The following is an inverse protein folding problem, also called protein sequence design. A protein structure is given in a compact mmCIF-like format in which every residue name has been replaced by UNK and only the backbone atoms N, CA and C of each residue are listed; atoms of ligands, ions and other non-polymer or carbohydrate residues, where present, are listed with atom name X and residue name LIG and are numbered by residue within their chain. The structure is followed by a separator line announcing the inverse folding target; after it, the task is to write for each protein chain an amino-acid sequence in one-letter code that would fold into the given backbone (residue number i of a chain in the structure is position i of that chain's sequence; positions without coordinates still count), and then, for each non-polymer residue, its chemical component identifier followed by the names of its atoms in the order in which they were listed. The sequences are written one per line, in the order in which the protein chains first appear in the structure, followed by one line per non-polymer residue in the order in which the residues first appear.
data_IF_548940166623
#
_entry.id   IF_548940166623
#
_cell.length_a   1.000
_cell.length_b   1.000
_cell.length_c   1.000
_cell.angle_alpha   90.00
_cell.angle_beta   90.00
_cell.angle_gamma   90.00
#
_symmetry.space_group_name_H-M   'P 1'
#
loop_
_entity.id
_entity.type
_entity.pdbx_description
1 polymer ?
#
# COMPACT_ATOMS: atom_id res chain seq x y z
N UNK A 1 11.37 -11.84 -26.29
CA UNK A 1 10.74 -12.14 -24.88
C UNK A 1 12.25 -11.51 -23.69
N UNK A 2 11.82 -10.63 -22.63
CA UNK A 2 12.98 -10.26 -22.26
C UNK A 2 13.19 -10.93 -20.42
N UNK A 3 12.81 -12.04 -20.59
CA UNK A 3 13.33 -13.13 -19.34
C UNK A 3 13.21 -12.35 -18.20
N UNK A 4 15.10 -12.37 -18.25
CA UNK A 4 15.64 -11.25 -17.41
C UNK A 4 14.85 -10.39 -16.45
N UNK A 5 13.35 -9.58 -16.80
CA UNK A 5 12.28 -9.15 -16.42
C UNK A 5 11.81 -9.81 -15.36
N UNK A 6 11.48 -11.00 -15.33
CA UNK A 6 11.36 -11.71 -14.29
C UNK A 6 11.59 -11.55 -12.89
N UNK A 7 13.14 -11.63 -12.38
CA UNK A 7 13.52 -11.62 -11.11
C UNK A 7 13.63 -9.62 -10.58
N UNK A 8 13.11 -8.56 -11.58
CA UNK A 8 13.13 -7.31 -11.40
C UNK A 8 11.69 -7.25 -11.02
N UNK A 9 10.55 -8.20 -11.86
CA UNK A 9 9.28 -8.37 -11.29
C UNK A 9 8.87 -9.00 -9.93
N UNK A 10 9.49 -9.67 -9.38
CA UNK A 10 10.06 -10.43 -7.97
C UNK A 10 10.13 -9.41 -7.37
N UNK A 11 11.08 -8.78 -7.45
CA UNK A 11 11.44 -7.17 -6.52
C UNK A 11 10.32 -6.78 -6.40
N UNK A 12 9.84 -5.86 -7.49
CA UNK A 12 8.95 -4.98 -7.71
C UNK A 12 7.50 -5.44 -6.99
N UNK A 13 7.75 -6.68 -7.30
CA UNK A 13 6.24 -7.35 -6.60
C UNK A 13 6.25 -7.52 -5.48
N UNK A 14 7.10 -7.92 -4.28
CA UNK A 14 7.40 -7.87 -2.95
C UNK A 14 7.33 -6.55 -2.78
N UNK A 15 7.44 -5.94 -3.08
CA UNK A 15 7.35 -4.54 -2.56
C UNK A 15 6.03 -3.58 -2.55
N UNK A 16 5.48 -4.05 -4.01
CA UNK A 16 3.95 -3.97 -3.86
C UNK A 16 3.34 -4.39 -2.54
N UNK A 17 3.00 -5.77 -2.40
CA UNK A 17 3.08 -6.42 -1.25
C UNK A 17 3.13 -5.58 0.47
N UNK A 18 4.49 -5.12 0.47
CA UNK A 18 4.73 -4.53 1.92
C UNK A 18 4.35 -3.43 1.73
N UNK A 19 3.24 -3.12 3.48
CA UNK A 19 2.90 -1.55 3.19
C UNK A 19 4.02 -0.54 3.34
N UNK A 20 3.95 0.63 2.53
CA UNK A 20 4.86 1.60 2.73
C UNK A 20 6.33 1.71 1.17
N UNK A 21 6.42 0.63 0.74
CA UNK A 21 7.18 0.14 0.17
C UNK A 21 6.90 0.52 -1.50
N UNK A 22 6.93 1.44 -1.97
CA UNK A 22 6.48 1.42 -3.63
C UNK A 22 6.90 0.98 -4.61
N UNK A 23 6.31 -0.09 -5.25
CA UNK A 23 6.64 -0.88 -6.34
C UNK A 23 7.37 -0.11 -7.75
N UNK A 24 7.01 1.42 -7.33
CA UNK A 24 7.56 2.82 -8.64
C UNK A 24 8.69 2.87 -8.43
N UNK A 25 9.26 3.10 -7.27
CA UNK A 25 9.99 3.45 -6.28
C UNK A 25 11.19 2.34 -6.84
N UNK A 26 10.90 0.82 -6.80
CA UNK A 26 11.78 0.25 -6.71
C UNK A 26 12.07 -0.47 -8.59
N UNK A 27 11.19 0.32 -9.03
CA UNK A 27 11.22 0.15 -11.32
C UNK A 27 12.48 1.40 -11.37
N UNK A 28 12.39 2.27 -10.71
CA UNK A 28 13.24 3.25 -10.33
C UNK A 28 14.52 3.00 -10.31
N UNK A 29 14.55 2.23 -9.27
CA UNK A 29 16.00 1.59 -8.49
C UNK A 29 16.41 0.73 -9.59
N UNK A 30 15.81 -0.29 -10.09
CA UNK A 30 15.92 -0.98 -10.98
C UNK A 30 16.60 -0.71 -12.72
N UNK A 31 16.65 0.53 -12.82
CA UNK A 31 16.07 1.58 -14.27
C UNK A 31 15.62 1.19 -14.98
N UNK A 32 14.61 0.28 -14.80
CA UNK A 32 13.12 -0.09 -15.77
C UNK A 32 11.73 1.19 -15.24
N UNK A 33 11.81 1.85 -14.92
CA UNK A 33 10.86 2.80 -14.52
C UNK A 33 10.20 3.26 -16.01
N UNK A 34 11.50 4.22 -17.02
CA UNK A 34 10.75 4.65 -18.01
C UNK A 34 10.45 3.27 -19.25
N UNK A 35 11.29 2.26 -18.97
CA UNK A 35 10.53 1.13 -19.81
C UNK A 35 9.09 0.63 -19.63
N UNK A 36 8.72 0.69 -18.08
CA UNK A 36 7.47 0.28 -17.50
C UNK A 36 6.78 1.00 -18.13
N UNK A 37 6.69 2.32 -18.06
CA UNK A 37 5.87 3.50 -18.11
C UNK A 37 5.92 3.52 -19.88
N UNK A 38 6.42 3.66 -21.15
CA UNK A 38 6.67 3.36 -22.14
C UNK A 38 6.05 1.96 -22.23
N UNK A 39 6.09 1.08 -21.53
CA UNK A 39 5.51 -0.49 -22.30
C UNK A 39 3.90 -0.47 -21.97
N UNK A 40 3.57 0.61 -20.78
CA UNK A 40 1.75 0.43 -20.46
C UNK A 40 1.24 1.55 -21.34
N UNK A 41 1.60 2.71 -21.71
CA UNK A 41 1.79 3.71 -22.33
C UNK A 41 1.41 3.17 -24.24
N UNK A 42 2.09 2.16 -24.33
CA UNK A 42 2.63 1.62 -25.92
C UNK A 42 1.19 0.24 -25.45
N UNK A 43 1.29 -0.66 -24.61
CA UNK A 43 0.00 -1.29 -24.60
C UNK A 43 -1.30 -1.09 -24.76
N UNK A 44 -1.76 0.33 -24.52
CA UNK A 44 -2.69 1.06 -24.96
C UNK A 44 -3.01 1.76 -26.52
N UNK A 45 -1.67 1.54 -27.07
CA UNK A 45 -1.73 2.02 -28.60
C UNK A 45 -1.77 0.62 -29.69
N UNK A 46 -1.69 0.65 -30.83
CA UNK A 46 -1.87 -0.04 -32.01
C UNK A 46 0.22 -1.09 -31.85
N UNK A 47 0.76 -0.91 -31.30
CA UNK A 47 2.23 -1.52 -31.18
C UNK A 47 1.95 -2.67 -29.62
N UNK A 48 0.97 -3.06 -29.10
CA UNK A 48 0.78 -3.77 -27.50
C UNK A 48 1.71 -4.83 -27.67
N UNK A 49 1.58 -5.43 -28.98
CA UNK A 49 2.27 -7.44 -29.02
C UNK A 49 3.71 -6.77 -28.88
N UNK A 50 4.14 -5.55 -29.39
CA UNK A 50 5.66 -5.55 -28.77
C UNK A 50 5.99 -5.23 -27.62
N UNK A 51 4.86 -4.57 -26.47
CA UNK A 51 5.38 -4.52 -25.31
C UNK A 51 5.25 -5.62 -24.58
N UNK A 52 4.49 -6.48 -25.18
CA UNK A 52 4.37 -8.13 -24.18
C UNK A 52 5.90 -8.45 -24.16
N UNK A 53 6.63 -8.07 -24.84
CA UNK A 53 7.99 -8.85 -24.39
C UNK A 53 8.75 -8.19 -22.95
N UNK A 54 8.22 -7.49 -23.18
CA UNK A 54 8.82 -6.83 -21.48
C UNK A 54 7.93 -7.13 -20.24
N UNK A 55 6.25 -6.59 -20.93
CA UNK A 55 5.29 -6.36 -19.80
C UNK A 55 4.72 -8.44 -18.69
N UNK A 56 5.18 -9.27 -20.37
CA UNK A 56 4.84 -10.71 -19.54
C UNK A 56 5.67 -11.39 -18.72
N UNK A 57 7.11 -11.02 -19.01
CA UNK A 57 8.12 -11.75 -17.89
C UNK A 57 8.13 -10.83 -16.67
N UNK A 58 7.86 -9.44 -16.97
CA UNK A 58 7.84 -8.31 -15.43
C UNK A 58 6.30 -9.16 -15.12
N UNK A 59 5.64 -9.11 -15.14
CA UNK A 59 3.99 -9.64 -14.49
C UNK A 59 4.06 -10.76 -14.00
N UNK A 60 4.82 -11.66 -15.04
CA UNK A 60 5.04 -13.05 -13.85
C UNK A 60 5.62 -13.03 -13.09
N UNK A 61 6.62 -12.04 -12.80
CA UNK A 61 7.28 -11.92 -11.77
C UNK A 61 6.81 -11.22 -10.50
N UNK A 62 6.07 -10.57 -10.86
CA UNK A 62 4.76 -9.81 -9.63
C UNK A 62 3.89 -10.52 -9.69
N UNK A 63 3.54 -10.99 -10.10
CA UNK A 63 2.49 -12.11 -10.13
C UNK A 63 2.95 -13.05 -8.78
N UNK A 64 4.18 -13.84 -9.33
CA UNK A 64 4.48 -14.82 -8.54
C UNK A 64 5.09 -14.08 -6.69
N UNK A 65 5.97 -12.95 -6.85
CA UNK A 65 6.03 -12.44 -5.92
C UNK A 65 4.42 -12.10 -4.81
N UNK A 66 3.62 -11.89 -5.56
CA UNK A 66 2.69 -11.35 -4.41
C UNK A 66 1.77 -12.94 -3.99
N UNK A 67 2.17 -13.95 -5.20
CA UNK A 67 1.31 -15.19 -4.20
C UNK A 67 2.11 -15.84 -3.35
N UNK A 68 3.06 -15.86 -3.08
CA UNK A 68 4.44 -16.53 -2.31
C UNK A 68 4.26 -15.14 -0.95
N UNK A 69 4.32 -14.33 -1.34
CA UNK A 69 4.42 -13.31 0.16
C UNK A 69 2.61 -13.27 0.33
N UNK A 70 1.42 -13.74 -0.29
CA UNK A 70 0.23 -13.34 0.18
C UNK A 70 0.40 -14.79 1.39
N UNK A 71 0.90 -15.87 0.63
CA UNK A 71 0.86 -17.23 1.56
C UNK A 71 2.01 -17.15 2.68
N UNK A 72 2.93 -16.50 2.60
CA UNK A 72 3.70 -15.67 3.88
C UNK A 72 3.33 -15.40 4.60
N UNK A 73 2.50 -13.89 4.56
CA UNK A 73 2.01 -12.94 5.14
C UNK A 73 0.49 -13.31 6.04
N UNK A 74 -0.42 -14.48 5.34
CA UNK A 74 -1.61 -15.24 5.59
C UNK A 74 -0.87 -16.11 6.83
N UNK A 75 0.06 -17.20 6.75
CA UNK A 75 0.77 -18.03 7.86
C UNK A 75 1.13 -17.16 8.87
N UNK A 76 1.98 -15.39 8.62
CA UNK A 76 2.46 -15.02 9.73
C UNK A 76 0.95 -14.30 10.23
N UNK A 77 -0.03 -13.84 9.94
CA UNK A 77 -0.95 -13.55 10.59
C UNK A 77 -1.75 -14.27 11.43
N UNK A 78 -1.59 -15.38 10.67
CA UNK A 78 -2.26 -16.83 11.77
C UNK A 78 -1.54 -17.05 13.03
N UNK A 79 -0.20 -17.15 12.68
CA UNK A 79 0.80 -17.82 14.01
C UNK A 79 1.18 -16.32 14.56
N UNK A 80 1.50 -15.21 13.72
CA UNK A 80 2.38 -14.23 14.33
C UNK A 80 1.48 -12.84 14.38
N UNK A 81 0.02 -12.79 14.88
CA UNK A 81 -0.86 -11.57 13.96
C UNK A 81 0.11 -10.46 15.10
N UNK A 82 0.33 -10.47 16.05
CA UNK A 82 0.88 -9.28 17.11
C UNK A 82 2.12 -8.73 16.28
N UNK A 83 3.27 -9.65 16.30
CA UNK A 83 4.31 -9.25 15.51
C UNK A 83 3.96 -9.07 14.05
N UNK A 84 3.27 -9.48 13.37
CA UNK A 84 3.53 -8.66 11.94
C UNK A 84 2.77 -7.13 11.88
N UNK A 85 1.74 -7.30 12.79
CA UNK A 85 0.96 -6.04 12.92
C UNK A 85 1.80 -5.25 13.52
N UNK A 86 3.35 -5.12 14.59
CA UNK A 86 3.93 -4.60 14.91
C UNK A 86 5.15 -4.41 13.49
N UNK A 87 5.35 -5.41 13.36
CA UNK A 87 6.15 -4.90 11.87
C UNK A 87 5.05 -3.73 10.89
N UNK A 88 4.04 -4.04 10.57
CA UNK A 88 3.36 -2.78 9.76
C UNK A 88 3.36 -1.62 10.54
N UNK A 89 2.80 -1.51 11.56
CA UNK A 89 3.13 -0.37 12.51
C UNK A 89 4.37 0.73 12.50
N UNK A 90 5.68 -0.36 12.60
CA UNK A 90 6.82 0.12 12.08
C UNK A 90 7.50 0.96 11.07
N UNK A 91 6.78 0.33 10.04
CA UNK A 91 6.67 0.72 8.23
C UNK A 91 5.51 2.19 7.92
N UNK A 92 4.68 2.02 8.93
CA UNK A 92 3.75 3.37 8.98
C UNK A 92 4.39 4.47 9.21
N UNK A 93 4.93 4.30 11.07
CA UNK A 93 5.85 4.95 11.75
C UNK A 93 6.97 5.61 10.65
N UNK A 94 7.87 4.44 9.89
CA UNK A 94 9.01 5.16 9.47
C UNK A 94 8.85 5.67 8.45
N UNK A 95 6.98 5.87 7.82
CA UNK A 95 7.20 6.56 6.57
C UNK A 95 6.66 8.45 6.69
N UNK A 96 6.22 8.27 8.29
CA UNK A 96 5.73 9.74 8.57
C UNK A 96 6.67 11.02 8.16
N UNK A 97 7.89 10.69 8.56
CA UNK A 97 8.60 11.47 8.47
C UNK A 97 9.01 12.25 7.06
N UNK A 98 9.16 10.89 6.57
CA UNK A 98 9.17 11.32 5.00
C UNK A 98 7.92 11.97 4.33
N UNK A 99 6.71 11.81 4.86
CA UNK A 99 5.56 12.45 4.12
C UNK A 99 5.25 13.71 4.82
N UNK A 100 5.94 14.02 5.72
CA UNK A 100 5.95 15.25 6.19
C UNK A 100 7.12 16.21 5.68
N UNK A 101 8.51 15.77 5.58
CA UNK A 101 9.15 16.62 4.91
C UNK A 101 8.90 16.71 3.02
N UNK A 102 8.27 15.57 2.76
CA UNK A 102 7.71 15.96 0.99
C UNK A 102 6.96 16.91 1.33
N UNK A 103 5.85 17.23 2.03
CA UNK A 103 5.14 18.23 2.18
C UNK A 103 5.29 19.57 2.69
N UNK A 104 6.33 19.13 2.96
CA UNK A 104 7.57 20.66 3.16
C UNK A 104 6.58 21.39 4.47
N UNK A 105 6.22 20.60 5.25
CA UNK A 105 5.40 20.90 6.48
C UNK A 105 5.75 21.62 7.39
N UNK A 106 7.28 21.70 7.99
CA UNK A 106 7.88 23.00 8.66
C UNK A 106 7.53 24.41 8.12
N UNK A 107 7.60 24.64 6.70
CA UNK A 107 7.36 26.04 6.30
C UNK A 107 5.69 26.37 5.95
N UNK A 108 5.54 25.55 5.18
CA UNK A 108 4.31 25.58 4.80
C UNK A 108 2.38 25.10 5.62
N UNK A 109 2.78 24.56 6.32
CA UNK A 109 1.67 23.81 7.27
C UNK A 109 1.06 25.22 8.03
N UNK A 110 0.02 25.71 7.49
CA UNK A 110 -0.83 26.69 8.35
C UNK A 110 -2.22 26.05 9.47
N UNK A 111 -2.63 26.71 10.23
CA UNK A 111 -3.69 25.79 10.77
C UNK A 111 -5.16 25.59 10.29
N UNK A 112 -5.11 25.56 9.04
CA UNK A 112 -6.02 25.01 7.61
C UNK A 112 -5.59 23.44 7.85
N UNK A 113 -4.16 22.86 7.90
CA UNK A 113 -3.54 22.14 7.20
C UNK A 113 -3.79 21.29 8.61
N UNK A 114 -3.40 21.43 9.63
CA UNK A 114 -3.76 20.86 10.58
C UNK A 114 -5.49 20.34 11.11
N UNK A 115 -6.01 20.97 10.70
CA UNK A 115 -7.63 20.75 10.55
C UNK A 115 -7.74 19.40 9.49
N UNK A 116 -7.35 19.95 8.70
CA UNK A 116 -6.90 18.74 7.59
C UNK A 116 -6.53 17.55 7.82
N UNK A 117 -5.73 17.16 8.38
CA UNK A 117 -4.67 16.46 9.14
C UNK A 117 -5.81 15.46 10.37
N UNK A 118 -6.12 16.44 11.18
CA UNK A 118 -7.39 15.58 12.27
C UNK A 118 -8.47 14.89 11.57
N UNK A 119 -8.75 15.93 10.73
CA UNK A 119 -10.17 15.27 9.79
C UNK A 119 -9.23 13.54 9.32
N UNK A 120 -8.32 13.68 8.41
CA UNK A 120 -7.68 12.56 7.80
C UNK A 120 -7.58 11.41 8.90
N UNK A 121 -6.95 11.41 10.07
CA UNK A 121 -6.86 10.94 11.32
C UNK A 121 -8.18 10.23 11.68
N UNK A 122 -9.40 11.42 11.71
CA UNK A 122 -10.44 10.64 12.66
C UNK A 122 -11.02 9.91 11.54
N UNK A 123 -11.27 10.13 10.33
CA UNK A 123 -11.72 9.45 9.13
C UNK A 123 -11.40 7.85 9.37
N UNK A 124 -9.83 7.79 9.14
CA UNK A 124 -9.12 6.45 9.37
C UNK A 124 -9.23 6.09 10.86
N UNK A 125 -8.98 6.41 11.73
CA UNK A 125 -8.81 6.72 13.20
C UNK A 125 -10.47 5.98 13.77
N UNK A 126 -11.55 6.33 13.22
CA UNK A 126 -12.85 6.28 13.93
C UNK A 126 -13.36 4.67 13.58
N UNK A 127 -12.33 4.25 12.10
CA UNK A 127 -12.58 2.70 11.64
C UNK A 127 -12.59 1.75 12.59
N UNK A 128 -11.74 1.97 13.96
CA UNK A 128 -12.01 1.36 15.44
C UNK A 128 -13.13 1.05 15.46
N UNK A 129 -13.76 2.19 16.01
CA UNK A 129 -15.69 2.05 16.69
C UNK A 129 -16.88 1.19 15.62
N UNK A 130 -15.91 1.63 14.27
CA UNK A 130 -16.61 0.25 13.44
C UNK A 130 -17.16 -0.90 12.97
N UNK A 131 -15.55 -1.22 13.48
CA UNK A 131 -14.91 -2.64 13.23
C UNK A 131 -14.54 -3.08 14.39
N UNK A 132 -15.31 -2.66 15.55
CA UNK A 132 -14.96 -2.71 16.91
C UNK A 132 -15.57 -3.99 17.34
N UNK A 133 -14.22 -5.27 16.82
CA UNK A 133 -14.84 -6.38 16.77
C UNK A 133 -14.15 -7.34 15.85
N UNK A 134 -13.71 -6.99 14.65
CA UNK A 134 -12.74 -7.94 13.72
C UNK A 134 -11.94 -7.54 12.76
N UNK A 135 -10.72 -7.38 13.78
CA UNK A 135 -9.09 -7.11 12.80
C UNK A 135 -8.33 -8.31 12.40
N UNK A 136 -9.12 -8.76 11.56
CA UNK A 136 -9.34 -9.92 10.98
C UNK A 136 -9.69 -10.28 9.21
N UNK A 137 -9.67 -11.11 8.42
CA UNK A 137 -10.38 -11.28 7.62
C UNK A 137 -11.95 -11.16 7.30
N UNK A 138 -12.65 -10.60 6.74
CA UNK A 138 -13.52 -10.34 6.53
C UNK A 138 -14.23 -11.29 5.48
N UNK A 139 -14.45 -12.48 6.15
CA UNK A 139 -15.41 -13.74 6.12
C UNK A 139 -16.85 -13.74 5.48
N UNK A 140 -17.16 -12.46 5.93
CA UNK A 140 -18.52 -12.49 5.12
C UNK A 140 -18.69 -12.24 4.13
N UNK A 141 -19.16 -13.37 2.78
CA UNK A 141 -19.83 -13.09 1.54
C UNK A 141 -20.74 -11.90 1.39
N UNK A 142 -21.06 -10.53 1.69
CA UNK A 142 -22.08 -10.07 1.86
C UNK A 142 -21.90 -8.89 0.79
N UNK A 143 -22.85 -8.17 0.32
CA UNK A 143 -22.88 -7.11 -1.16
C UNK A 143 -21.98 -5.97 -0.10
N UNK A 144 -22.21 -5.82 1.09
CA UNK A 144 -21.45 -4.72 1.51
C UNK A 144 -20.40 -4.94 1.36
N UNK A 145 -19.73 -6.16 1.76
CA UNK A 145 -18.19 -6.47 1.50
C UNK A 145 -17.61 -6.41 0.49
N UNK A 146 -18.22 -6.70 -1.08
CA UNK A 146 -17.82 -6.79 -2.33
C UNK A 146 -18.00 -5.16 -2.28
N UNK A 147 -18.87 -4.21 -2.03
CA UNK A 147 -19.00 -2.64 -2.35
C UNK A 147 -17.52 -2.24 -1.41
N UNK A 148 -17.42 -2.19 -0.11
CA UNK A 148 -16.26 -1.85 0.76
C UNK A 148 -14.75 -2.29 -0.37
N UNK A 149 -14.78 -3.81 -1.24
CA UNK A 149 -13.67 -4.00 -1.49
C UNK A 149 -13.26 -3.12 -3.05
N UNK A 150 -14.59 -3.53 -3.74
CA UNK A 150 -14.37 -2.60 -4.99
C UNK A 150 -13.80 -1.42 -4.14
N UNK A 151 -14.17 -0.48 -3.62
CA UNK A 151 -14.12 1.22 -3.42
C UNK A 151 -12.59 1.18 -2.60
N UNK A 152 -12.37 0.54 -1.67
CA UNK A 152 -10.90 -0.04 -1.43
C UNK A 152 -10.19 -0.27 -2.55
N UNK A 153 -10.02 -1.02 -3.40
CA UNK A 153 -9.32 -1.28 -4.69
C UNK A 153 -9.23 0.17 -5.44
N UNK A 154 -10.41 0.30 -5.55
CA UNK A 154 -10.70 2.40 -5.93
C UNK A 154 -9.91 3.12 -5.61
N UNK A 155 -9.93 3.43 -4.45
CA UNK A 155 -9.29 4.29 -3.66
C UNK A 155 -7.63 4.22 -3.61
N UNK A 156 -7.54 2.71 -3.66
CA UNK A 156 -5.92 2.21 -3.44
C UNK A 156 -5.02 2.67 -4.77
N UNK A 157 -5.81 2.62 -5.96
CA UNK A 157 -5.00 2.67 -6.90
C UNK A 157 -4.68 4.17 -7.00
N UNK A 158 -4.94 5.45 -5.73
CA UNK A 158 -4.11 6.34 -5.77
C UNK A 158 -3.23 6.33 -5.66
N UNK A 159 -2.45 5.51 -4.72
CA UNK A 159 -1.29 5.18 -4.60
C UNK A 159 -0.30 4.86 -5.86
N UNK A 160 -0.84 4.44 -7.13
CA UNK A 160 -0.24 4.59 -8.44
C UNK A 160 0.26 5.92 -8.64
N UNK A 161 -0.56 6.91 -8.10
CA UNK A 161 -0.05 8.15 -8.95
C UNK A 161 0.82 9.15 -7.75
N UNK A 162 0.73 8.94 -6.34
CA UNK A 162 1.66 9.38 -5.36
C UNK A 162 2.27 8.82 -5.02
N UNK A 163 3.62 9.60 -5.43
CA UNK A 163 5.52 8.74 -4.81
C UNK A 163 5.31 8.84 -3.64
N UNK A 164 5.72 7.74 -3.01
CA UNK A 164 6.31 6.88 -1.75
C UNK A 164 4.72 6.59 -0.85
N UNK A 165 3.66 6.31 -1.23
CA UNK A 165 2.30 5.49 -1.23
C UNK A 165 2.00 4.26 -1.68
N UNK A 166 2.05 3.10 -1.31
CA UNK A 166 1.62 2.04 -2.09
C UNK A 166 0.21 1.96 -1.67
N UNK A 167 0.03 0.61 -2.79
CA UNK A 167 -1.28 0.67 -3.10
C UNK A 167 -1.85 -0.31 -1.39
N UNK A 168 -0.91 -1.49 -1.30
CA UNK A 168 -1.05 -2.47 0.22
C UNK A 168 -1.02 -1.30 1.11
N UNK A 169 -0.47 -0.11 1.01
CA UNK A 169 -0.81 0.59 2.14
C UNK A 169 -1.98 1.58 2.44
N UNK A 170 -2.68 1.97 1.51
CA UNK A 170 -4.12 2.19 1.11
C UNK A 170 -4.61 0.98 1.76
N UNK A 171 -4.68 -0.05 1.03
CA UNK A 171 -6.05 -1.14 1.73
C UNK A 171 -5.37 -1.78 2.90
N UNK A 172 -4.40 -1.14 3.96
CA UNK A 172 -3.96 -1.47 5.37
C UNK A 172 -4.92 -0.48 5.78
N UNK A 173 -4.92 0.91 5.17
CA UNK A 173 -5.13 2.09 6.07
C UNK A 173 -6.85 1.93 5.99
N UNK A 174 -7.37 1.42 5.16
CA UNK A 174 -8.80 0.61 4.65
C UNK A 174 -9.55 -0.17 5.57
N UNK A 175 -8.18 -1.44 6.05
CA UNK A 175 -8.59 -2.54 6.47
C UNK A 175 -9.24 -3.65 6.27
N UNK A 176 -8.87 -3.06 4.95
CA UNK A 176 -9.25 -4.71 3.98
C UNK A 176 -7.41 -5.19 3.52
N UNK A 177 -6.50 -4.93 4.04
CA UNK A 177 -5.70 -5.63 3.10
C UNK A 177 -5.59 -7.05 3.91
N UNK A 178 -5.61 -7.88 5.13
CA UNK A 178 -5.70 -9.22 5.34
C UNK A 178 -6.75 -10.31 4.78
N UNK A 179 -8.16 -9.44 4.34
CA UNK A 179 -9.04 -9.91 3.06
C UNK A 179 -8.74 -9.82 1.72
N UNK A 180 -7.66 -8.77 1.54
CA UNK A 180 -7.36 -9.18 0.07
C UNK A 180 -6.02 -10.29 0.14
N UNK A 181 -5.52 -10.34 1.29
CA UNK A 181 -4.14 -11.04 1.09
C UNK A 181 -4.37 -12.35 1.11
N UNK A 182 -5.77 -12.61 1.42
CA UNK A 182 -6.28 -14.04 1.99
C UNK A 182 -7.18 -14.14 0.68
N UNK A 183 -8.01 -14.06 0.53
CA UNK A 183 -8.25 -13.76 -1.24
C UNK A 183 -7.41 -13.95 -2.15
N UNK A 184 -6.16 -13.83 -2.31
CA UNK A 184 -5.36 -13.73 -3.39
C UNK A 184 -4.54 -15.43 -2.96
N UNK A 185 -4.35 -15.14 -1.67
CA UNK A 185 -3.35 -16.75 -0.96
C UNK A 185 -4.48 -17.86 -1.50
N UNK A 186 -6.07 -17.76 -1.05
CA UNK A 186 -6.67 -18.88 -1.09
C UNK A 186 -7.41 -19.10 -2.23
N UNK A 187 -7.04 -18.10 -3.33
CA UNK A 187 -7.28 -18.37 -4.91
C UNK A 187 -8.96 -17.73 -4.42
N UNK A 188 -9.60 -16.77 -3.82
CA UNK A 188 -10.90 -16.89 -3.70
C UNK A 188 -11.73 -15.49 -5.20
N UNK A 189 -11.49 -15.94 -6.43
CA UNK A 189 -11.65 -14.94 -7.65
C UNK A 189 -13.17 -14.45 -7.33
N UNK A 190 -13.79 -14.02 -6.41
CA UNK A 190 -14.45 -12.84 -6.53
C UNK A 190 -13.92 -12.11 -5.49
N UNK A 191 -12.99 -11.94 -4.39
CA UNK A 191 -12.41 -10.89 -4.02
C UNK A 191 -11.32 -10.30 -4.96
N UNK A 192 -10.70 -11.25 -5.72
CA UNK A 192 -9.57 -10.97 -6.62
C UNK A 192 -10.25 -10.15 -7.29
N UNK A 193 -11.49 -10.61 -8.68
CA UNK A 193 -12.04 -9.71 -9.34
C UNK A 193 -12.32 -8.58 -8.65
N UNK A 194 -13.04 -8.57 -7.78
CA UNK A 194 -13.78 -7.16 -7.39
C UNK A 194 -13.03 -6.25 -7.00
N UNK A 195 -11.70 -6.20 -6.36
CA UNK A 195 -11.07 -5.67 -5.81
C UNK A 195 -10.17 -4.94 -7.19
N UNK A 196 -9.67 -6.04 -7.83
CA UNK A 196 -8.96 -5.75 -9.43
C UNK A 196 -10.04 -4.69 -10.07
N UNK A 197 -10.77 -5.31 -9.98
CA UNK A 197 -11.90 -4.20 -11.31
C UNK A 197 -11.91 -2.88 -10.42
N UNK A 198 -12.02 -2.63 -9.20
CA UNK A 198 -11.93 -1.51 -8.38
C UNK A 198 -10.40 -0.66 -8.33
N UNK A 199 -9.72 -1.26 -8.16
CA UNK A 199 -8.10 -0.89 -9.04
C UNK A 199 -8.12 -0.29 -10.92
N UNK A 200 -9.08 -1.18 -11.36
CA UNK A 200 -8.25 -0.75 -12.72
C UNK A 200 -9.03 0.44 -13.05
N UNK A 201 -10.70 0.35 -12.97
CA UNK A 201 -11.52 1.63 -12.44
C UNK A 201 -10.80 3.02 -11.89
N UNK A 202 -9.75 2.39 -10.77
CA UNK A 202 -9.65 3.63 -9.85
C UNK A 202 -8.39 4.23 -10.50
N UNK A 203 -7.42 3.35 -11.25
CA UNK A 203 -6.30 4.07 -11.41
C UNK A 203 -6.54 5.07 -12.87
N UNK A 204 -7.85 5.01 -13.76
CA UNK A 204 -8.25 5.90 -15.08
C UNK A 204 -8.99 7.13 -13.72
N UNK A 205 -9.95 7.19 -13.02
CA UNK A 205 -10.20 8.32 -12.06
C UNK A 205 -9.24 9.05 -11.48
N UNK A 206 -8.76 8.24 -10.68
CA UNK A 206 -8.15 8.44 -9.45
C UNK A 206 -6.85 9.08 -9.90
N UNK A 207 -6.13 8.76 -11.31
CA UNK A 207 -5.32 9.47 -11.54
C UNK A 207 -5.18 11.16 -11.51
N UNK A 208 -6.53 11.29 -12.00
CA UNK A 208 -7.06 12.72 -12.35
C UNK A 208 -7.58 13.35 -11.44
N UNK A 209 -7.78 13.04 -10.00
CA UNK A 209 -8.29 13.28 -8.80
C UNK A 209 -7.04 13.94 -8.36
N UNK A 210 -6.09 12.95 -7.80
CA UNK A 210 -4.98 13.36 -7.39
C UNK A 210 -4.16 13.89 -8.03
N UNK A 211 -4.16 13.94 -9.35
CA UNK A 211 -3.23 15.29 -10.21
C UNK A 211 -3.73 16.44 -9.83
N UNK A 212 -5.18 16.76 -10.11
CA UNK A 212 -5.82 17.93 -9.31
C UNK A 212 -5.40 18.52 -8.48
N UNK A 213 -5.53 17.56 -7.31
CA UNK A 213 -5.65 18.07 -5.93
C UNK A 213 -4.05 18.13 -5.84
N UNK A 214 -2.91 17.65 -5.89
CA UNK A 214 -1.71 17.80 -5.81
C UNK A 214 -1.37 19.11 -6.61
N UNK A 215 -1.82 19.34 -7.71
CA UNK A 215 -1.53 20.50 -8.79
C UNK A 215 -1.84 22.07 -8.07
N UNK A 216 -3.34 21.64 -7.41
CA UNK A 216 -4.01 22.96 -7.01
C UNK A 216 -3.57 23.12 -5.32
N UNK A 217 -3.71 21.98 -4.65
CA UNK A 217 -3.90 21.75 -3.46
C UNK A 217 -2.96 21.61 -2.57
N UNK A 218 -1.96 21.33 -2.89
CA UNK A 218 -0.80 20.33 -2.68
C UNK A 218 -0.26 20.14 -1.53
N UNK A 219 0.15 20.94 -0.61
CA UNK A 219 0.23 21.01 1.18
C UNK A 219 -1.09 20.40 1.83
N UNK A 220 -1.97 20.94 1.50
CA UNK A 220 -3.56 20.28 1.84
C UNK A 220 -3.95 18.46 1.43
N UNK A 221 -3.47 18.49 0.45
CA UNK A 221 -3.11 16.94 0.38
C UNK A 221 -2.67 16.35 0.72
N UNK A 222 -1.55 16.32 1.22
CA UNK A 222 -0.30 16.12 1.72
C UNK A 222 -0.81 15.64 3.09
N UNK A 223 -1.47 16.65 3.62
CA UNK A 223 -1.78 17.43 5.20
C UNK A 223 -3.05 16.03 5.15
N UNK A 224 -4.09 15.57 4.51
CA UNK A 224 -4.64 14.74 4.65
C UNK A 224 -4.08 13.24 4.88
N UNK A 225 -3.32 13.02 3.90
CA UNK A 225 -2.77 11.96 3.83
C UNK A 225 -1.64 11.52 5.14
N UNK A 226 -1.03 12.66 5.58
CA UNK A 226 -0.43 12.29 6.64
C UNK A 226 -1.56 11.98 8.08
N UNK A 227 -2.69 12.73 8.08
CA UNK A 227 -3.59 12.20 8.87
C UNK A 227 -4.23 11.19 8.64
N UNK A 228 -4.42 10.64 7.85
CA UNK A 228 -5.16 9.15 7.43
C UNK A 228 -4.11 8.33 7.90
N UNK A 229 -2.60 8.43 7.28
CA UNK A 229 -1.38 7.55 7.78
C UNK A 229 -1.92 7.77 9.74
N UNK A 230 -1.33 8.86 10.32
CA UNK A 230 -1.73 8.68 11.91
C UNK A 230 -2.87 8.19 12.22
N UNK A 231 -3.95 7.90 11.74
CA UNK A 231 -5.04 7.24 12.13
C UNK A 231 -5.01 5.66 12.04
N UNK A 232 -4.37 5.10 10.60
CA UNK A 232 -4.32 4.09 10.52
C UNK A 232 -3.10 3.31 11.66
N UNK A 233 -2.28 3.81 12.30
CA UNK A 233 -1.41 4.00 13.72
C UNK A 233 -2.59 3.05 14.77
N UNK A 234 -3.85 3.48 14.78
CA UNK A 234 -4.52 3.09 15.88
C UNK A 234 -5.40 1.57 15.75
N UNK A 235 -5.42 1.96 14.47
CA UNK A 235 -6.29 0.63 13.53
C UNK A 235 -5.63 -0.49 13.34
N UNK A 236 -4.10 -0.35 13.18
CA UNK A 236 -3.24 -1.27 13.34
C UNK A 236 -2.45 -1.65 14.08
N UNK A 237 -2.76 -1.03 15.12
CA UNK A 237 -2.55 -1.58 16.59
C UNK A 237 -3.12 -2.43 17.39
N UNK A 238 -2.74 -3.64 18.08
CA UNK A 238 -3.75 -4.57 18.02
C UNK A 238 -3.58 -5.01 19.95
N UNK A 239 -2.75 -3.81 20.42
CA UNK A 239 -2.74 -4.01 21.81
C UNK A 239 -1.15 -4.70 22.22
N UNK A 240 -1.37 -4.81 23.29
CA UNK A 240 0.11 -4.96 23.74
C UNK A 240 -0.11 -7.15 23.95
N UNK A 241 0.61 -7.76 22.90
CA UNK A 241 0.60 -9.27 23.58
C UNK A 241 0.70 -9.45 24.88
N UNK A 242 -0.02 -10.94 25.70
CA UNK A 242 -0.02 -11.22 27.45
C UNK A 242 1.33 -12.00 27.40
N UNK A 243 2.31 -12.25 26.22
CA UNK A 243 3.56 -13.31 26.48
C UNK A 243 4.38 -12.20 26.15
N UNK A 244 5.41 -12.26 27.43
CA UNK A 244 6.98 -11.54 27.40
C UNK A 244 7.59 -11.88 26.26
N UNK A 245 8.16 -13.24 25.62
CA UNK A 245 8.25 -13.76 24.05
C UNK A 245 7.87 -13.47 23.28
N UNK A 246 6.18 -12.77 23.36
CA UNK A 246 5.42 -12.48 22.01
C UNK A 246 5.87 -10.58 21.83
N UNK A 247 6.38 -9.92 23.51
CA UNK A 247 6.58 -8.71 23.32
C UNK A 247 8.26 -8.40 22.80
N UNK A 248 8.52 -9.40 23.36
CA UNK A 248 10.35 -8.87 23.02
C UNK A 248 10.32 -9.07 21.25
N UNK A 249 9.81 -10.48 20.68
CA UNK A 249 9.16 -10.62 19.46
C UNK A 249 8.53 -9.24 18.49
N UNK A 250 7.20 -8.27 19.17
CA UNK A 250 6.41 -7.71 18.65
C UNK A 250 7.53 -6.04 18.36
N UNK A 251 8.42 -6.32 19.44
CA UNK A 251 9.24 -4.65 19.71
C UNK A 251 10.56 -5.21 18.68
N UNK A 252 11.06 -6.38 18.07
CA UNK A 252 11.73 -6.44 17.34
C UNK A 252 11.59 -6.50 16.12
N UNK A 253 10.10 -6.50 15.73
CA UNK A 253 9.43 -6.53 14.56
C UNK A 253 9.14 -5.06 14.17
N UNK A 254 8.29 -4.64 15.10
CA UNK A 254 8.61 -3.30 15.25
C UNK A 254 10.06 -2.38 15.11
N UNK A 255 10.69 -2.45 15.54
CA UNK A 255 12.44 -2.01 14.99
C UNK A 255 12.31 -2.07 13.87
N UNK A 256 12.29 -3.71 13.28
CA UNK A 256 13.20 -3.86 11.59
C UNK A 256 12.15 -3.09 10.60
N UNK A 257 10.48 -3.35 10.94
CA UNK A 257 10.03 -2.13 10.16
C UNK A 257 9.95 -0.65 10.32
N UNK A 258 10.59 -0.03 11.31
CA UNK A 258 11.39 1.23 10.96
C UNK A 258 12.72 1.28 10.37
N UNK A 259 13.65 0.38 10.71
CA UNK A 259 14.59 0.56 10.14
C UNK A 259 14.38 -0.24 8.16
N UNK A 260 13.71 -0.42 7.95
CA UNK A 260 13.23 -0.65 6.11
C UNK A 260 12.51 0.28 5.89
N UNK A 261 11.66 0.80 6.45
CA UNK A 261 11.39 2.39 6.08
C UNK A 261 12.28 3.26 5.91
N UNK A 262 12.83 3.46 6.87
CA UNK A 262 13.92 4.53 7.14
C UNK A 262 15.12 4.25 5.90
N UNK A 263 15.48 3.02 5.77
CA UNK A 263 16.26 2.98 4.53
C UNK A 263 15.85 3.13 3.67
N UNK A 264 14.40 2.70 2.98
CA UNK A 264 13.65 3.22 1.86
C UNK A 264 13.61 4.36 1.16
N UNK A 265 12.97 5.46 2.63
CA UNK A 265 12.53 6.68 2.69
C UNK A 265 13.75 7.40 2.10
N UNK A 266 15.71 7.21 2.47
CA UNK A 266 16.58 7.24 2.65
C UNK A 266 16.72 7.22 1.18
N UNK A 267 16.78 5.94 0.49
CA UNK A 267 16.41 6.13 -1.20
C UNK A 267 15.57 7.30 -2.05
N UNK A 268 14.58 6.68 -1.48
CA UNK A 268 13.44 7.79 -1.91
C UNK A 268 13.91 9.58 -2.08
N UNK A 269 14.72 9.59 -0.87
CA UNK A 269 15.22 10.92 -0.61
C UNK A 269 16.13 11.64 -1.68
N UNK A 270 16.87 11.08 -2.21
CA UNK A 270 18.03 11.14 -3.20
C UNK A 270 18.11 10.98 -4.46
N UNK A 271 16.55 10.51 -5.15
CA UNK A 271 16.50 10.11 -6.22
C UNK A 271 15.11 11.49 -6.62
#
# INVERSE_FOLDING_TARGET
MEWKNIYRGIIMGASDVVPGVSGGTIAVLLGIYDQLIAAINGFISKDWKKQLGFLIPLGIGIVTAVLLLSHLLEWLFEHYPAPTQFLFLGLILGVLPYLFQKADAKNKFKPKHLVLLIIGAIVVGSMIFLNAGESGVIESKTMSTYVLLFFSGFIASSAMVLPGISGSFMLLIIGVYQTVMTGISSFQLDVIAVTGVGIVIGIVVMSKVVNFFLNNYYTGTFAIIIGMVIGSIFVVFPGWPASNALILLSVGTFALGLAIAYLLGRVEYKS
#
